data_IF_404767333277
#
_entry.id   IF_404767333277
#
_cell.length_a   1.000
_cell.length_b   1.000
_cell.length_c   1.000
_cell.angle_alpha   90.00
_cell.angle_beta   90.00
_cell.angle_gamma   90.00
#
_symmetry.space_group_name_H-M   'P 1'
#
loop_
_entity.id
_entity.type
_entity.pdbx_description
1 polymer ?
#
# COMPACT_ATOMS: atom_id res chain seq x y z
N UNK A 1 17.20 -65.69 21.32
CA UNK A 1 15.76 -65.35 21.25
C UNK A 1 15.86 -64.49 21.42
N UNK A 2 15.44 -63.67 22.67
CA UNK A 2 14.89 -62.62 23.54
C UNK A 2 15.28 -61.69 23.28
N UNK A 3 16.32 -61.01 22.80
CA UNK A 3 17.51 -59.89 22.67
C UNK A 3 17.10 -59.50 20.62
N UNK A 4 16.76 -60.84 20.23
CA UNK A 4 16.80 -60.41 18.51
C UNK A 4 15.14 -59.84 18.49
N UNK A 5 14.09 -60.70 19.02
CA UNK A 5 12.73 -59.85 18.89
C UNK A 5 12.42 -58.56 19.69
N UNK A 6 13.62 -58.24 20.66
CA UNK A 6 13.76 -56.80 20.99
C UNK A 6 13.83 -55.87 19.88
N UNK A 7 15.22 -56.22 19.39
CA UNK A 7 15.90 -55.55 18.31
C UNK A 7 14.67 -55.12 17.03
N UNK A 8 13.81 -56.42 16.68
CA UNK A 8 13.15 -55.85 15.66
C UNK A 8 11.85 -55.07 15.57
N UNK A 9 11.44 -55.51 17.30
CA UNK A 9 10.32 -54.21 17.67
C UNK A 9 10.76 -52.92 17.85
N UNK A 10 11.84 -52.74 18.26
CA UNK A 10 12.35 -51.21 18.23
C UNK A 10 12.91 -50.93 16.40
N UNK A 11 13.44 -51.31 15.61
CA UNK A 11 13.32 -51.46 14.67
C UNK A 11 11.61 -50.93 13.71
N UNK A 12 11.08 -51.83 13.96
CA UNK A 12 9.40 -50.99 13.38
C UNK A 12 9.04 -50.26 14.26
N UNK A 13 9.25 -49.69 15.28
CA UNK A 13 8.63 -48.68 15.94
C UNK A 13 9.39 -47.46 15.00
N UNK A 14 10.54 -47.73 15.03
CA UNK A 14 11.28 -46.45 14.39
C UNK A 14 11.30 -46.18 12.88
N UNK A 15 11.08 -47.18 12.61
CA UNK A 15 10.22 -47.31 10.40
C UNK A 15 8.92 -46.57 10.75
N UNK A 16 8.21 -47.02 11.75
CA UNK A 16 7.01 -46.49 11.76
C UNK A 16 6.50 -45.17 12.28
N UNK A 17 7.85 -44.78 12.61
CA UNK A 17 7.96 -43.12 13.74
C UNK A 17 8.48 -42.11 12.14
N UNK A 18 9.41 -42.60 11.38
CA UNK A 18 9.77 -42.60 10.30
C UNK A 18 8.85 -42.08 8.92
N UNK A 19 8.22 -43.10 8.98
CA UNK A 19 6.72 -43.14 7.74
C UNK A 19 5.91 -42.18 8.10
N UNK A 20 5.86 -41.99 9.26
CA UNK A 20 4.64 -40.64 10.19
C UNK A 20 5.08 -39.57 9.94
N UNK A 21 6.03 -39.40 10.16
CA UNK A 21 6.72 -37.85 9.77
C UNK A 21 6.97 -37.53 8.48
N UNK A 22 7.28 -38.55 7.50
CA UNK A 22 7.19 -38.64 5.74
C UNK A 22 5.79 -38.19 5.48
N UNK A 23 4.86 -38.85 5.79
CA UNK A 23 3.20 -38.90 5.85
C UNK A 23 2.53 -37.21 5.96
N UNK A 24 3.55 -37.04 7.48
CA UNK A 24 3.26 -35.28 8.23
C UNK A 24 4.42 -34.44 7.29
N UNK A 25 5.15 -34.09 6.41
CA UNK A 25 6.06 -34.16 5.44
C UNK A 25 5.04 -33.48 4.36
N UNK A 26 4.81 -34.94 3.74
CA UNK A 26 3.68 -35.06 2.84
C UNK A 26 2.53 -33.73 2.77
N UNK A 27 1.66 -34.29 3.46
CA UNK A 27 0.08 -33.56 3.93
C UNK A 27 0.61 -31.91 3.74
N UNK A 28 1.73 -31.43 4.42
CA UNK A 28 2.07 -30.00 4.86
C UNK A 28 2.14 -29.66 3.12
N UNK A 29 3.32 -30.51 2.63
CA UNK A 29 3.26 -29.85 1.29
C UNK A 29 2.37 -29.69 0.27
N UNK A 30 1.84 -30.73 0.15
CA UNK A 30 -0.23 -30.98 -0.51
C UNK A 30 -0.81 -29.59 0.26
N UNK A 31 -1.18 -29.58 1.18
CA UNK A 31 -1.87 -28.12 1.78
C UNK A 31 -1.21 -26.80 1.05
N UNK A 32 0.48 -26.83 1.24
CA UNK A 32 0.47 -25.29 0.89
C UNK A 32 0.50 -25.59 -0.36
N UNK A 33 0.79 -26.68 -1.33
CA UNK A 33 0.75 -26.51 -2.98
C UNK A 33 -0.80 -25.76 -3.36
N UNK A 34 -1.80 -26.80 -2.57
CA UNK A 34 -3.08 -26.20 -2.74
C UNK A 34 -3.53 -24.78 -2.48
N UNK A 35 -2.88 -24.36 -1.21
CA UNK A 35 -3.06 -23.10 -0.91
C UNK A 35 -2.15 -21.85 -2.06
N UNK A 36 -1.37 -22.01 -2.41
CA UNK A 36 -0.79 -21.22 -3.53
C UNK A 36 -1.81 -21.21 -5.01
N UNK A 37 -2.29 -22.88 -5.01
CA UNK A 37 -2.79 -22.26 -6.16
C UNK A 37 -4.02 -21.60 -5.92
N UNK A 38 -4.94 -21.74 -5.27
CA UNK A 38 -6.33 -21.31 -4.85
C UNK A 38 -5.93 -19.47 -5.08
N UNK A 39 -4.74 -18.95 -4.13
CA UNK A 39 -4.24 -17.62 -4.06
C UNK A 39 -3.94 -17.52 -5.64
N UNK A 40 -3.37 -17.99 -6.48
CA UNK A 40 -3.16 -17.78 -7.75
C UNK A 40 -4.33 -17.57 -9.06
N UNK A 41 -5.17 -18.74 -8.64
CA UNK A 41 -6.46 -18.34 -9.28
C UNK A 41 -7.67 -17.43 -8.74
N UNK A 42 -7.54 -16.77 -7.39
CA UNK A 42 -7.84 -15.73 -7.05
C UNK A 42 -7.38 -14.67 -7.85
N UNK A 43 -6.22 -14.61 -8.08
CA UNK A 43 -5.43 -13.67 -8.42
C UNK A 43 -5.92 -13.40 -10.05
N UNK A 44 -5.75 -14.94 -10.79
CA UNK A 44 -6.33 -15.02 -12.04
C UNK A 44 -7.22 -13.96 -12.38
N UNK A 45 -8.46 -14.40 -11.20
CA UNK A 45 -9.65 -13.95 -11.15
C UNK A 45 -9.56 -12.74 -11.39
N UNK A 46 -9.13 -11.85 -10.32
CA UNK A 46 -9.34 -10.38 -10.15
C UNK A 46 -8.64 -9.74 -11.28
N UNK A 47 -7.27 -10.54 -12.35
CA UNK A 47 -6.28 -9.67 -13.12
C UNK A 47 -7.79 -9.87 -14.39
N UNK A 48 -8.17 -10.88 -14.68
CA UNK A 48 -9.63 -10.88 -15.45
C UNK A 48 -10.76 -10.12 -15.17
N UNK A 49 -10.88 -9.68 -14.12
CA UNK A 49 -12.71 -9.05 -13.48
C UNK A 49 -11.58 -7.14 -14.07
N UNK A 50 -10.41 -6.46 -13.40
CA UNK A 50 -9.51 -5.56 -13.89
C UNK A 50 -9.72 -5.40 -15.52
N UNK A 51 -9.62 -6.09 -16.53
CA UNK A 51 -9.23 -6.00 -17.87
C UNK A 51 -10.51 -6.03 -18.67
N UNK A 52 -12.01 -7.04 -17.86
CA UNK A 52 -13.01 -6.50 -18.16
C UNK A 52 -13.67 -5.25 -17.98
N UNK A 53 -13.68 -4.72 -17.04
CA UNK A 53 -13.88 -3.40 -16.38
C UNK A 53 -13.04 -2.12 -17.61
N UNK A 54 -11.52 -2.31 -17.75
CA UNK A 54 -11.21 -1.25 -18.60
C UNK A 54 -11.75 -1.32 -20.03
N UNK A 55 -12.28 -2.76 -20.59
CA UNK A 55 -12.86 -3.01 -22.05
C UNK A 55 -13.91 -2.26 -22.11
N UNK A 56 -14.68 -2.38 -20.48
CA UNK A 56 -16.34 -1.56 -20.13
C UNK A 56 -16.05 -0.23 -20.39
N UNK A 57 -14.97 0.10 -19.80
CA UNK A 57 -14.85 1.93 -19.31
C UNK A 57 -14.50 2.62 -21.16
N UNK A 58 -13.29 1.96 -21.64
CA UNK A 58 -12.95 2.07 -23.11
C UNK A 58 -14.89 2.14 -24.00
N UNK A 59 -15.11 0.74 -24.00
CA UNK A 59 -16.36 1.37 -24.98
C UNK A 59 -17.80 2.33 -24.63
N UNK A 60 -17.66 2.52 -22.90
CA UNK A 60 -18.13 4.17 -22.49
C UNK A 60 -17.47 5.01 -23.10
N UNK A 61 -16.32 5.31 -23.05
CA UNK A 61 -15.65 6.37 -23.83
C UNK A 61 -16.07 6.61 -25.07
N UNK A 62 -16.52 5.84 -25.71
CA UNK A 62 -16.36 5.50 -27.33
C UNK A 62 -17.43 5.78 -27.50
N UNK A 63 -18.42 5.64 -27.12
CA UNK A 63 -20.20 5.76 -26.75
C UNK A 63 -20.31 7.10 -26.41
N UNK A 64 -19.83 8.05 -25.57
CA UNK A 64 -19.48 9.06 -25.52
C UNK A 64 -19.28 9.74 -26.55
N UNK A 65 -19.07 9.56 -27.37
CA UNK A 65 -18.25 10.38 -28.49
C UNK A 65 -19.11 10.06 -29.90
N UNK A 66 -20.32 10.54 -29.53
CA UNK A 66 -21.17 11.07 -30.88
C UNK A 66 -20.68 12.57 -31.00
N UNK A 67 -20.18 12.47 -32.44
CA UNK A 67 -19.31 14.24 -33.07
C UNK A 67 -20.81 14.98 -33.04
N UNK A 68 -21.63 14.79 -32.86
CA UNK A 68 -23.18 15.63 -33.45
C UNK A 68 -23.50 15.97 -31.73
N UNK A 69 -23.20 15.46 -30.36
CA UNK A 69 -23.43 15.67 -29.19
C UNK A 69 -22.62 16.99 -28.60
N UNK A 70 -21.00 17.13 -29.44
CA UNK A 70 -20.37 17.66 -28.81
C UNK A 70 -20.43 19.55 -28.34
N UNK A 71 -21.07 19.89 -30.01
CA UNK A 71 -21.57 21.13 -30.12
C UNK A 71 -22.83 21.76 -29.64
N UNK A 72 -23.52 20.80 -28.83
CA UNK A 72 -25.02 20.80 -28.21
C UNK A 72 -23.89 21.41 -26.61
N UNK A 73 -23.55 20.62 -26.23
CA UNK A 73 -22.83 20.67 -24.56
C UNK A 73 -22.09 21.76 -25.01
N UNK A 74 -21.08 22.34 -25.24
CA UNK A 74 -19.88 23.71 -25.54
C UNK A 74 -21.11 25.30 -25.25
N UNK A 75 -22.35 24.76 -26.20
CA UNK A 75 -22.82 26.03 -26.12
C UNK A 75 -24.32 25.76 -25.28
N UNK A 76 -24.11 24.99 -23.53
CA UNK A 76 -24.97 24.69 -22.87
C UNK A 76 -24.36 25.31 -21.38
N UNK A 77 -22.94 24.95 -21.66
CA UNK A 77 -21.88 25.31 -20.79
C UNK A 77 -21.32 26.57 -20.14
N UNK A 78 -21.44 27.45 -21.89
CA UNK A 78 -21.99 28.47 -21.63
C UNK A 78 -22.95 29.57 -20.61
N UNK A 79 -23.73 28.98 -20.30
CA UNK A 79 -24.83 29.71 -20.02
C UNK A 79 -25.51 29.86 -18.65
N UNK A 80 -25.18 28.95 -17.86
CA UNK A 80 -26.08 28.71 -16.58
C UNK A 80 -24.93 28.75 -15.17
N UNK A 81 -25.31 29.85 -14.56
CA UNK A 81 -24.82 30.13 -13.19
C UNK A 81 -24.66 29.15 -12.08
N UNK A 82 -22.99 29.14 -11.09
CA UNK A 82 -22.64 28.32 -10.27
C UNK A 82 -23.41 28.38 -8.89
N UNK A 83 -24.62 28.00 -9.04
CA UNK A 83 -25.35 27.88 -7.58
C UNK A 83 -25.76 25.99 -7.28
N UNK A 84 -25.37 24.99 -8.29
CA UNK A 84 -25.86 23.97 -7.57
C UNK A 84 -25.26 23.06 -6.77
N UNK A 85 -23.85 22.63 -6.95
CA UNK A 85 -22.69 22.46 -5.68
C UNK A 85 -22.67 22.18 -4.51
N UNK A 86 -23.63 22.31 -3.86
CA UNK A 86 -23.89 21.85 -2.11
C UNK A 86 -24.50 20.85 -1.36
N UNK A 87 -24.75 19.64 -1.94
CA UNK A 87 -25.62 18.43 -1.63
C UNK A 87 -24.91 17.54 -2.01
N UNK A 88 -24.79 16.78 -0.96
CA UNK A 88 -24.65 15.08 -1.33
C UNK A 88 -26.16 14.69 -1.79
N UNK A 89 -25.95 13.65 -2.41
CA UNK A 89 -27.54 13.02 -2.94
C UNK A 89 -28.22 12.54 -1.56
N UNK A 90 -29.37 13.26 -1.37
CA UNK A 90 -30.31 12.84 -0.33
C UNK A 90 -30.96 11.87 -0.86
N UNK A 91 -30.92 10.10 -0.11
CA UNK A 91 -31.86 9.56 -0.70
C UNK A 91 -33.15 9.79 -0.04
N UNK A 92 -33.90 9.32 -1.14
CA UNK A 92 -35.71 9.71 -0.56
C UNK A 92 -36.16 9.27 0.81
N UNK A 93 -36.71 9.99 1.06
CA UNK A 93 -37.29 9.48 2.67
C UNK A 93 -37.83 8.02 2.61
N UNK A 94 -38.69 7.68 1.68
CA UNK A 94 -39.52 6.72 1.33
C UNK A 94 -38.09 5.16 1.26
N UNK A 95 -37.16 5.08 0.42
CA UNK A 95 -36.47 4.24 0.71
C UNK A 95 -35.23 4.09 1.97
N UNK A 96 -35.38 5.12 3.04
CA UNK A 96 -34.45 5.05 4.27
C UNK A 96 -36.00 3.80 4.82
N UNK A 97 -36.98 4.13 4.66
CA UNK A 97 -38.50 3.71 5.60
C UNK A 97 -38.55 2.05 5.29
N UNK A 98 -37.99 1.89 3.75
CA UNK A 98 -37.97 0.22 3.37
C UNK A 98 -36.94 -0.77 3.79
N UNK A 99 -35.96 0.49 4.37
CA UNK A 99 -34.47 0.13 4.57
C UNK A 99 -34.40 -0.28 6.38
N UNK A 100 -35.39 0.18 7.15
CA UNK A 100 -35.70 0.45 8.79
C UNK A 100 -36.21 -1.05 9.17
N UNK A 101 -37.67 -0.84 7.76
CA UNK A 101 -38.47 -1.98 7.82
C UNK A 101 -37.66 -3.48 7.54
N UNK A 102 -37.25 -3.94 6.45
CA UNK A 102 -36.48 -4.65 6.64
C UNK A 102 -35.38 -5.07 7.50
N UNK A 103 -34.66 -4.23 7.91
CA UNK A 103 -33.83 -4.81 9.22
C UNK A 103 -34.72 -4.59 10.65
N UNK A 104 -35.87 -3.90 10.99
CA UNK A 104 -36.47 -4.80 11.67
C UNK A 104 -37.06 -6.53 11.75
N UNK A 105 -37.32 -6.57 10.17
CA UNK A 105 -38.17 -7.73 9.19
C UNK A 105 -36.68 -8.93 10.39
N UNK A 106 -35.67 -8.73 9.88
CA UNK A 106 -34.48 -9.79 9.93
C UNK A 106 -34.04 -9.72 11.56
N UNK A 107 -34.32 -9.03 12.22
CA UNK A 107 -34.04 -8.88 13.82
C UNK A 107 -35.36 -10.09 14.61
N UNK A 108 -36.35 -9.59 14.36
CA UNK A 108 -37.41 -10.24 14.35
C UNK A 108 -37.03 -12.08 13.60
N UNK A 109 -36.82 -12.31 12.80
CA UNK A 109 -36.47 -14.11 12.46
C UNK A 109 -35.21 -14.04 13.04
N UNK A 110 -34.02 -13.44 13.82
CA UNK A 110 -33.05 -13.86 14.97
C UNK A 110 -33.76 -14.25 16.40
N UNK A 111 -34.38 -13.33 16.64
CA UNK A 111 -35.47 -13.51 18.11
C UNK A 111 -36.27 -14.72 18.22
N UNK A 112 -37.11 -14.80 16.92
CA UNK A 112 -37.94 -16.51 16.70
C UNK A 112 -36.80 -17.73 16.75
N UNK A 113 -36.09 -17.58 15.69
CA UNK A 113 -35.16 -18.65 15.71
C UNK A 113 -34.48 -19.02 17.06
N UNK A 114 -33.99 -18.28 17.79
CA UNK A 114 -33.40 -18.77 19.39
C UNK A 114 -34.47 -19.17 20.14
N UNK A 115 -35.78 -18.73 19.66
CA UNK A 115 -36.73 -19.57 20.95
C UNK A 115 -37.37 -20.90 20.58
N UNK A 116 -37.15 -21.34 19.31
CA UNK A 116 -37.64 -22.67 18.66
C UNK A 116 -36.29 -23.64 19.19
N UNK A 117 -35.02 -23.19 19.32
CA UNK A 117 -33.85 -23.63 20.08
C UNK A 117 -34.31 -24.64 21.29
N UNK A 118 -34.67 -23.85 22.27
CA UNK A 118 -35.30 -24.24 23.65
C UNK A 118 -36.62 -24.96 23.62
N UNK A 119 -37.42 -25.20 22.47
CA UNK A 119 -38.18 -26.08 22.89
C UNK A 119 -38.30 -27.96 22.16
N UNK A 120 -37.25 -27.80 21.70
CA UNK A 120 -36.79 -29.41 21.28
C UNK A 120 -36.43 -30.22 22.75
N UNK A 121 -36.27 -29.87 24.07
CA UNK A 121 -35.28 -30.43 24.49
C UNK A 121 -36.45 -31.12 26.10
N UNK A 122 -37.65 -30.94 25.75
CA UNK A 122 -38.80 -31.62 26.85
C UNK A 122 -39.73 -32.65 25.77
N UNK A 123 -39.78 -33.22 25.87
CA UNK A 123 -40.69 -34.32 25.36
C UNK A 123 -40.37 -36.18 25.25
N UNK A 124 -39.67 -36.53 26.56
CA UNK A 124 -39.91 -37.66 26.65
C UNK A 124 -40.77 -37.63 28.30
N UNK A 125 -41.68 -37.85 28.62
CA UNK A 125 -42.23 -38.50 29.79
C UNK A 125 -43.67 -38.66 29.15
N UNK A 126 -44.91 -39.40 29.29
CA UNK A 126 -45.66 -40.17 28.88
C UNK A 126 -46.22 -39.85 30.55
N UNK A 127 -48.09 -39.81 29.72
CA UNK A 127 -48.83 -40.29 30.66
C UNK A 127 -49.18 -39.63 32.37
N UNK A 128 -50.51 -38.97 32.62
CA UNK A 128 -51.43 -39.42 33.25
C UNK A 128 -52.45 -38.43 33.12
N UNK A 129 -53.68 -38.27 32.78
CA UNK A 129 -55.00 -37.06 33.40
C UNK A 129 -55.40 -37.12 34.42
N UNK A 130 -55.39 -36.37 35.49
CA UNK A 130 -56.00 -35.92 36.29
C UNK A 130 -56.38 -34.45 35.72
N UNK A 131 -57.61 -34.07 35.82
CA UNK A 131 -58.29 -32.47 35.26
C UNK A 131 -57.94 -31.67 36.91
N UNK A 132 -57.17 -30.12 36.49
CA UNK A 132 -57.42 -29.67 38.22
C UNK A 132 -58.48 -29.05 38.41
N UNK A 133 -57.98 -28.98 39.29
CA UNK A 133 -59.69 -28.89 40.94
C UNK A 133 -58.95 -27.67 41.00
N UNK A 134 -60.08 -26.42 41.31
CA UNK A 134 -60.31 -25.14 41.64
C UNK A 134 -58.83 -24.45 41.95
N UNK A 135 -58.34 -23.14 41.76
CA UNK A 135 -57.37 -22.93 41.72
C UNK A 135 -57.71 -21.87 43.13
N UNK A 136 -56.90 -22.29 44.26
CA UNK A 136 -56.66 -21.28 45.54
C UNK A 136 -56.63 -19.78 44.73
N UNK A 137 -56.99 -18.63 45.67
CA UNK A 137 -56.73 -17.45 45.57
C UNK A 137 -55.35 -16.88 45.63
N UNK A 138 -54.76 -15.98 44.80
CA UNK A 138 -53.17 -15.92 45.66
C UNK A 138 -53.29 -14.50 46.40
N UNK A 139 -52.82 -14.46 47.39
CA UNK A 139 -51.98 -13.27 47.88
C UNK A 139 -50.29 -12.75 47.82
N UNK A 140 -50.48 -11.47 47.47
CA UNK A 140 -48.91 -10.97 47.40
C UNK A 140 -48.66 -10.54 48.61
N UNK A 141 -47.72 -11.41 48.69
CA UNK A 141 -46.42 -10.94 50.12
C UNK A 141 -45.21 -9.96 49.55
N UNK A 142 -45.76 -9.02 50.08
CA UNK A 142 -44.71 -7.57 49.59
C UNK A 142 -43.21 -7.90 50.88
N UNK A 143 -42.31 -8.23 50.46
CA UNK A 143 -41.14 -8.19 50.76
C UNK A 143 -40.28 -7.18 50.71
N UNK A 144 -39.26 -6.47 51.66
CA UNK A 144 -38.40 -5.42 51.54
C UNK A 144 -37.49 -6.45 51.71
N UNK A 145 -36.62 -6.59 50.31
CA UNK A 145 -35.44 -7.21 50.01
C UNK A 145 -34.57 -6.20 50.91
N UNK A 146 -33.83 -6.54 51.71
CA UNK A 146 -32.23 -6.49 52.69
C UNK A 146 -31.64 -6.43 51.78
N UNK A 147 -30.40 -4.95 51.24
CA UNK A 147 -29.57 -5.06 50.42
C UNK A 147 -27.95 -5.83 50.93
N UNK A 148 -28.20 -7.61 49.68
CA UNK A 148 -27.31 -8.10 50.27
C UNK A 148 -25.74 -7.42 49.56
N UNK A 149 -24.96 -6.66 50.87
CA UNK A 149 -23.52 -6.43 50.65
C UNK A 149 -22.97 -8.06 50.93
N UNK A 150 -22.94 -8.75 49.39
CA UNK A 150 -22.07 -9.36 49.39
C UNK A 150 -21.06 -8.46 48.63
N UNK A 151 -19.43 -8.32 49.21
CA UNK A 151 -18.31 -8.16 48.84
C UNK A 151 -18.29 -8.97 47.59
N UNK A 152 -18.27 -8.43 46.33
CA UNK A 152 -18.22 -9.40 44.98
C UNK A 152 -16.86 -9.00 45.47
N UNK A 153 -15.55 -10.47 45.33
CA UNK A 153 -14.47 -10.51 45.32
C UNK A 153 -13.46 -10.02 44.16
N UNK A 154 -13.90 -7.89 45.06
CA UNK A 154 -12.82 -6.99 44.28
C UNK A 154 -11.47 -7.57 44.34
N UNK A 155 -11.30 -8.44 45.06
CA UNK A 155 -9.34 -9.12 45.44
C UNK A 155 -8.80 -9.31 44.36
N UNK A 156 -9.62 -10.12 43.03
CA UNK A 156 -8.74 -10.70 41.76
C UNK A 156 -9.82 -9.64 40.79
N UNK A 157 -10.73 -8.26 40.70
CA UNK A 157 -10.91 -7.85 39.97
C UNK A 157 -9.33 -7.45 38.91
N UNK A 158 -9.52 -8.59 37.63
CA UNK A 158 -8.18 -7.78 36.90
C UNK A 158 -8.44 -6.70 35.91
N UNK A 159 -9.76 -5.91 36.31
CA UNK A 159 -10.35 -4.83 35.54
C UNK A 159 -9.15 -3.61 35.18
N UNK A 160 -7.72 -3.55 35.72
CA UNK A 160 -6.92 -2.93 35.99
C UNK A 160 -5.69 -3.55 34.82
N UNK A 161 -5.64 -4.99 35.00
CA UNK A 161 -5.04 -5.66 34.21
C UNK A 161 -5.45 -5.69 32.59
N UNK A 162 -7.19 -5.47 32.33
CA UNK A 162 -7.80 -5.59 31.21
C UNK A 162 -7.47 -4.26 30.98
N UNK A 163 -8.10 -3.21 31.53
CA UNK A 163 -7.56 -1.90 31.14
C UNK A 163 -6.57 -1.64 30.91
N UNK A 164 -5.14 -1.54 31.32
CA UNK A 164 -3.67 -1.71 30.82
C UNK A 164 -3.46 -2.21 29.64
N UNK A 165 -3.86 -3.53 29.37
CA UNK A 165 -4.14 -4.59 28.63
C UNK A 165 -4.70 -3.65 27.04
N UNK A 166 -5.95 -3.25 27.30
CA UNK A 166 -7.17 -2.29 26.37
C UNK A 166 -5.79 -1.13 25.99
N UNK A 167 -5.38 0.03 26.65
CA UNK A 167 -4.59 1.05 27.05
C UNK A 167 -3.30 0.61 25.54
N UNK A 168 -2.57 -0.66 26.44
CA UNK A 168 -1.58 -0.84 25.63
C UNK A 168 -1.68 -1.01 24.04
N UNK A 169 -2.93 -1.68 23.83
CA UNK A 169 -3.22 -2.22 22.83
C UNK A 169 -3.80 -1.42 22.02
N UNK A 170 -4.78 -0.50 22.25
CA UNK A 170 -4.79 1.13 21.31
C UNK A 170 -3.72 1.93 21.45
N UNK A 171 -2.56 2.03 22.11
CA UNK A 171 -1.25 2.66 21.75
C UNK A 171 -0.70 1.92 20.80
N UNK A 172 -0.62 0.31 20.77
CA UNK A 172 -0.34 0.09 19.65
C UNK A 172 -0.45 -0.23 18.25
N UNK A 173 -1.92 0.42 17.92
CA UNK A 173 -2.46 0.55 17.23
C UNK A 173 -2.67 2.09 16.92
N UNK A 174 -2.36 2.67 17.62
CA UNK A 174 -2.02 3.95 16.91
C UNK A 174 -0.59 4.53 17.17
N UNK A 175 0.43 3.47 16.91
CA UNK A 175 1.33 3.24 16.73
C UNK A 175 1.84 2.87 15.22
N UNK A 176 0.63 2.01 14.72
CA UNK A 176 0.86 1.41 13.24
C UNK A 176 -0.06 2.27 12.66
N UNK A 177 -0.97 2.83 12.93
CA UNK A 177 -2.04 3.88 12.08
C UNK A 177 -1.19 5.49 12.04
N UNK A 178 -0.50 5.46 12.93
CA UNK A 178 0.52 7.03 13.17
C UNK A 178 2.03 6.36 13.28
N UNK A 179 2.35 6.14 12.02
CA UNK A 179 3.87 5.83 12.35
C UNK A 179 4.31 7.24 12.49
N UNK A 180 4.20 7.49 12.67
CA UNK A 180 5.17 8.86 12.67
C UNK A 180 4.97 9.62 14.50
N UNK A 181 3.97 9.35 14.71
CA UNK A 181 3.68 10.16 16.11
C UNK A 181 4.41 10.02 16.93
N UNK A 182 5.18 8.73 17.49
CA UNK A 182 5.27 8.43 18.76
C UNK A 182 7.09 7.68 18.57
N UNK A 183 7.42 7.22 17.14
CA UNK A 183 8.98 7.43 16.98
C UNK A 183 9.75 8.11 16.38
N UNK A 184 9.83 8.94 15.67
CA UNK A 184 10.23 9.79 14.71
C UNK A 184 10.94 11.46 15.74
N UNK A 185 12.03 11.33 15.67
CA UNK A 185 12.65 12.40 16.40
C UNK A 185 12.45 13.62 16.15
N UNK A 186 12.05 14.81 16.96
CA UNK A 186 11.38 16.18 15.76
C UNK A 186 12.06 16.47 15.29
N UNK A 187 13.15 16.17 14.87
CA UNK A 187 14.10 16.80 13.98
C UNK A 187 13.87 16.02 12.31
N UNK A 188 13.22 15.00 12.37
CA UNK A 188 13.13 14.11 11.47
C UNK A 188 11.72 14.34 10.55
N UNK A 189 10.95 15.19 11.23
CA UNK A 189 9.88 16.23 11.11
C UNK A 189 10.25 17.64 9.79
N UNK A 190 12.17 17.74 9.96
CA UNK A 190 12.13 18.59 9.40
C UNK A 190 12.59 18.29 7.69
N UNK A 191 12.19 18.64 6.45
CA UNK A 191 12.27 17.81 5.60
C UNK A 191 13.93 18.49 5.24
N UNK A 192 14.33 19.67 5.85
CA UNK A 192 15.59 20.10 5.48
C UNK A 192 16.93 18.86 6.30
N UNK A 193 16.38 18.61 7.44
CA UNK A 193 17.27 18.03 8.19
C UNK A 193 17.20 16.58 7.39
N UNK A 194 16.20 15.82 6.90
CA UNK A 194 16.15 14.75 6.16
C UNK A 194 17.07 14.96 5.07
N UNK A 195 16.50 16.05 4.17
CA UNK A 195 17.81 16.43 3.11
C UNK A 195 19.14 16.43 3.34
N UNK A 196 19.41 16.64 4.23
CA UNK A 196 21.26 17.09 4.85
C UNK A 196 21.54 15.35 5.63
N UNK A 197 20.33 14.57 5.73
CA UNK A 197 20.87 13.52 6.18
C UNK A 197 20.69 12.19 5.35
N UNK A 198 20.31 12.51 4.13
CA UNK A 198 19.88 11.61 2.71
C UNK A 198 21.72 12.35 2.31
N UNK A 199 22.18 13.30 2.03
CA UNK A 199 23.31 13.79 1.53
C UNK A 199 24.63 13.25 2.50
N UNK A 200 24.37 12.91 3.40
CA UNK A 200 25.52 12.40 4.68
C UNK A 200 25.35 10.72 3.81
N UNK A 201 24.35 10.24 3.76
CA UNK A 201 24.63 8.96 3.28
C UNK A 201 25.15 8.59 1.22
N UNK A 202 24.67 9.89 1.29
CA UNK A 202 24.87 9.71 -0.34
C UNK A 202 26.60 9.89 -0.28
N UNK A 203 27.13 10.82 0.63
CA UNK A 203 28.64 10.85 0.27
C UNK A 203 28.97 9.38 1.30
N UNK A 204 28.62 8.86 1.52
CA UNK A 204 29.23 7.69 2.40
C UNK A 204 29.05 6.40 1.36
N UNK A 205 28.44 6.27 0.24
CA UNK A 205 28.27 5.49 -0.49
C UNK A 205 26.78 4.35 -0.24
N UNK A 206 26.22 4.98 1.06
CA UNK A 206 25.17 3.91 0.97
C UNK A 206 23.86 4.69 0.68
N UNK A 207 22.90 4.26 -0.98
CA UNK A 207 22.49 4.96 -1.56
C UNK A 207 20.67 4.51 -1.08
N UNK A 208 21.12 3.06 -0.84
CA UNK A 208 19.83 2.69 0.04
C UNK A 208 19.31 3.40 0.95
N UNK A 209 19.87 3.75 2.12
CA UNK A 209 19.52 4.68 3.41
C UNK A 209 19.62 5.69 3.02
N UNK A 210 20.18 6.74 1.79
CA UNK A 210 19.63 8.06 1.20
C UNK A 210 18.58 7.86 0.37
N UNK A 211 17.91 6.96 -0.21
CA UNK A 211 16.93 7.24 -1.24
C UNK A 211 15.70 7.37 0.03
N UNK A 212 15.75 6.01 1.08
CA UNK A 212 14.49 6.46 2.06
C UNK A 212 14.88 7.76 3.19
N UNK A 213 15.59 8.63 3.02
CA UNK A 213 15.74 9.86 3.77
C UNK A 213 14.95 10.96 2.81
N UNK A 214 15.79 11.15 1.58
CA UNK A 214 14.65 11.65 0.21
C UNK A 214 13.12 11.13 0.29
N UNK A 215 13.17 10.37 0.06
CA UNK A 215 11.52 9.94 -0.07
C UNK A 215 10.67 10.48 0.76
N UNK A 216 11.18 10.53 2.24
CA UNK A 216 10.77 10.92 3.42
C UNK A 216 10.36 11.94 3.39
N UNK A 217 11.49 12.46 3.24
CA UNK A 217 11.50 14.46 2.82
C UNK A 217 10.64 14.75 1.56
N UNK A 218 10.76 13.77 1.21
CA UNK A 218 9.57 14.17 -0.56
C UNK A 218 7.69 14.27 0.28
N UNK A 219 7.69 12.96 1.47
CA UNK A 219 6.37 12.61 1.43
C UNK A 219 6.07 13.73 2.30
N UNK A 220 6.81 14.23 3.28
CA UNK A 220 6.36 15.60 3.94
C UNK A 220 5.86 16.68 3.27
N UNK A 221 6.18 16.65 2.23
CA UNK A 221 5.41 17.57 1.41
C UNK A 221 6.40 18.57 0.83
N UNK A 222 7.62 18.84 1.29
CA UNK A 222 8.74 19.66 0.83
C UNK A 222 8.45 20.38 -0.80
N UNK A 223 8.24 21.22 -0.89
CA UNK A 223 8.21 21.59 -2.61
C UNK A 223 9.96 22.13 -3.36
N UNK A 224 10.90 21.07 -2.58
CA UNK A 224 12.02 21.51 -2.72
C UNK A 224 12.30 20.89 -3.59
N UNK A 225 13.56 20.72 -5.08
CA UNK A 225 13.51 20.54 -6.07
C UNK A 225 14.67 19.69 -5.61
N UNK A 226 15.60 20.02 -5.30
CA UNK A 226 16.97 19.51 -4.61
C UNK A 226 16.92 18.23 -3.86
N UNK A 227 15.99 17.79 -3.21
CA UNK A 227 15.34 16.30 -3.13
C UNK A 227 15.30 15.13 -3.81
N UNK A 228 14.54 15.70 -5.23
CA UNK A 228 13.96 14.49 -5.88
C UNK A 228 15.35 14.61 -6.70
N UNK A 229 16.35 15.73 -7.23
CA UNK A 229 17.67 15.92 -7.68
C UNK A 229 18.60 14.59 -7.24
N UNK A 230 18.75 14.83 -6.17
CA UNK A 230 19.57 13.73 -4.94
C UNK A 230 19.23 12.77 -5.20
N UNK A 231 18.07 12.20 -5.00
CA UNK A 231 17.14 11.10 -5.15
C UNK A 231 17.49 10.42 -6.31
N UNK A 232 17.21 11.53 -7.12
CA UNK A 232 17.70 10.47 -8.29
C UNK A 232 19.34 10.13 -8.77
N UNK A 233 20.19 11.21 -8.71
CA UNK A 233 21.38 10.50 -8.09
C UNK A 233 21.41 9.23 -7.28
N UNK A 234 21.05 9.20 -6.40
CA UNK A 234 21.16 7.83 -5.37
C UNK A 234 20.80 6.61 -6.46
N UNK A 235 19.29 7.14 -7.09
CA UNK A 235 18.46 5.93 -7.89
C UNK A 235 19.46 5.69 -9.20
N UNK A 236 20.15 6.19 -9.42
CA UNK A 236 21.08 6.65 -10.96
C UNK A 236 22.58 5.65 -10.22
N UNK A 237 23.08 5.84 -8.94
CA UNK A 237 23.88 4.51 -8.19
C UNK A 237 23.10 3.85 -8.26
N UNK A 238 22.03 3.31 -7.73
CA UNK A 238 21.82 2.00 -7.47
C UNK A 238 20.80 1.30 -9.20
N UNK A 239 21.54 1.82 -10.47
CA UNK A 239 20.73 1.54 -11.70
C UNK A 239 19.40 1.41 -12.01
N UNK A 240 18.31 1.90 -11.02
CA UNK A 240 16.86 2.43 -11.16
C UNK A 240 16.22 3.28 -11.99
N UNK A 241 16.67 3.41 -13.36
CA UNK A 241 17.17 3.98 -14.32
C UNK A 241 15.71 4.89 -14.30
N UNK A 242 14.43 4.29 -14.82
CA UNK A 242 12.78 4.42 -14.44
C UNK A 242 12.87 5.64 -13.74
N UNK A 243 13.51 5.72 -12.33
CA UNK A 243 13.13 6.38 -11.25
C UNK A 243 13.84 7.28 -11.46
N UNK A 244 14.94 7.59 -12.09
CA UNK A 244 16.01 8.50 -12.37
C UNK A 244 15.00 9.68 -12.86
N UNK A 245 14.65 9.08 -14.40
CA UNK A 245 13.63 9.39 -15.19
C UNK A 245 12.59 10.31 -14.47
N UNK A 246 11.41 9.53 -13.87
CA UNK A 246 10.33 10.16 -13.05
C UNK A 246 11.52 11.30 -12.00
N UNK A 247 12.37 11.00 -11.39
CA UNK A 247 12.74 12.25 -10.39
C UNK A 247 13.45 13.54 -11.33
N UNK A 248 14.08 12.98 -12.26
CA UNK A 248 14.65 14.36 -12.56
C UNK A 248 13.42 15.56 -13.30
N UNK A 249 12.34 14.86 -13.98
CA UNK A 249 11.31 15.20 -14.24
C UNK A 249 10.23 16.04 -13.46
N UNK A 250 10.11 15.66 -12.36
CA UNK A 250 9.27 16.35 -10.97
C UNK A 250 10.63 17.49 -10.73
N UNK A 251 11.68 17.39 -10.56
CA UNK A 251 12.66 18.49 -10.50
C UNK A 251 12.79 19.23 -11.01
N UNK A 252 12.93 19.37 -12.97
CA UNK A 252 12.31 20.58 -13.75
C UNK A 252 11.08 21.11 -13.72
N UNK A 253 10.04 19.92 -13.31
CA UNK A 253 9.13 20.90 -13.48
C UNK A 253 8.84 21.74 -12.10
N UNK A 254 9.38 21.68 -10.67
CA UNK A 254 9.64 22.33 -9.99
C UNK A 254 10.32 23.41 -9.79
N UNK A 255 11.79 23.07 -10.74
CA UNK A 255 12.27 24.57 -10.84
C UNK A 255 11.61 25.56 -11.83
N UNK A 256 11.31 26.60 -11.57
CA UNK A 256 10.97 27.95 -12.23
C UNK A 256 11.68 28.41 -13.23
N UNK A 257 11.42 28.19 -14.43
CA UNK A 257 12.52 29.00 -15.54
C UNK A 257 13.03 30.29 -15.71
N UNK A 258 12.63 31.34 -14.90
CA UNK A 258 12.88 32.61 -14.79
C UNK A 258 13.95 33.14 -13.72
N UNK A 259 14.18 32.12 -13.14
CA UNK A 259 15.13 32.03 -11.81
C UNK A 259 16.61 31.93 -12.36
N UNK A 260 17.40 32.82 -12.40
CA UNK A 260 18.94 32.50 -12.87
C UNK A 260 19.64 31.80 -11.93
N UNK A 261 19.27 31.41 -11.00
CA UNK A 261 20.19 30.60 -9.63
C UNK A 261 19.93 29.07 -9.81
N UNK A 262 18.86 28.48 -10.65
CA UNK A 262 18.12 27.67 -10.59
C UNK A 262 18.81 26.93 -12.11
N UNK A 263 19.32 27.56 -13.29
CA UNK A 263 20.01 27.10 -14.06
C UNK A 263 20.57 26.21 -13.97
N UNK A 264 21.32 26.05 -13.29
CA UNK A 264 22.56 25.21 -12.98
C UNK A 264 22.34 23.66 -12.30
N UNK A 265 20.96 23.85 -11.66
CA UNK A 265 20.47 22.95 -11.17
C UNK A 265 19.08 21.97 -12.29
N UNK A 266 18.51 22.45 -12.99
CA UNK A 266 17.86 22.64 -14.03
C UNK A 266 18.84 21.89 -15.15
N UNK A 267 20.29 22.61 -15.44
CA UNK A 267 21.04 21.70 -16.63
C UNK A 267 21.40 20.18 -15.50
N UNK A 268 21.64 20.45 -14.53
CA UNK A 268 22.24 19.38 -13.46
C UNK A 268 20.76 17.63 -13.99
N UNK A 269 19.66 18.26 -13.94
CA UNK A 269 18.34 17.67 -13.92
C UNK A 269 18.49 17.02 -15.92
N UNK A 270 18.39 17.93 -15.93
CA UNK A 270 18.58 17.10 -17.56
C UNK A 270 20.03 16.49 -17.75
N UNK A 271 20.72 16.85 -17.23
CA UNK A 271 22.22 16.11 -17.39
C UNK A 271 22.26 14.47 -16.71
N UNK A 272 21.37 14.38 -15.79
CA UNK A 272 20.96 12.99 -15.17
C UNK A 272 20.03 12.13 -15.66
N UNK A 273 18.80 12.91 -16.50
CA UNK A 273 17.61 11.93 -17.24
C UNK A 273 18.50 11.90 -18.53
N UNK A 274 19.09 12.68 -19.26
CA UNK A 274 20.13 12.09 -20.35
C UNK A 274 21.30 10.98 -19.87
N UNK A 275 21.70 11.06 -19.06
CA UNK A 275 22.95 9.80 -18.65
C UNK A 275 21.75 8.72 -18.44
N UNK A 276 20.62 8.70 -17.91
CA UNK A 276 19.81 7.83 -17.76
C UNK A 276 19.31 7.18 -19.28
N UNK A 277 18.77 7.90 -19.81
CA UNK A 277 18.67 7.68 -21.44
C UNK A 277 19.59 6.96 -21.93
N UNK A 278 21.32 7.04 -21.69
CA UNK A 278 22.64 6.67 -22.16
C UNK A 278 22.38 5.01 -22.01
N UNK A 279 22.19 5.21 -20.53
CA UNK A 279 22.25 3.83 -20.09
C UNK A 279 21.23 2.73 -20.22
N UNK A 280 19.97 2.99 -20.93
CA UNK A 280 18.97 2.75 -21.62
C UNK A 280 18.95 2.00 -22.83
N UNK A 281 20.26 2.70 -24.13
CA UNK A 281 20.56 2.79 -24.75
C UNK A 281 19.37 3.62 -26.22
N UNK A 282 19.65 4.50 -25.55
CA UNK A 282 17.83 5.85 -25.94
C UNK A 282 19.06 6.46 -26.25
N UNK A 283 19.85 6.74 -27.16
CA UNK A 283 21.04 8.02 -27.83
C UNK A 283 20.12 9.05 -27.88
N UNK A 284 19.31 8.83 -29.32
CA UNK A 284 18.41 10.10 -29.78
C UNK A 284 17.73 10.88 -28.43
N UNK A 285 17.17 10.41 -27.80
CA UNK A 285 16.37 10.92 -26.41
C UNK A 285 17.97 11.48 -25.73
N UNK A 286 18.88 10.91 -25.17
CA UNK A 286 20.16 11.25 -24.48
C UNK A 286 20.33 12.59 -25.32
N UNK A 287 20.18 13.03 -26.55
CA UNK A 287 20.97 14.15 -27.40
C UNK A 287 19.89 15.29 -27.10
N UNK A 288 18.43 15.20 -27.17
CA UNK A 288 18.09 16.04 -27.03
C UNK A 288 17.87 16.45 -25.30
N UNK A 289 18.00 15.61 -24.31
CA UNK A 289 18.40 16.24 -23.38
C UNK A 289 19.47 17.45 -23.10
N UNK A 290 20.33 16.75 -23.77
CA UNK A 290 21.94 17.53 -24.16
C UNK A 290 21.58 18.85 -24.66
N UNK A 291 21.24 18.85 -25.08
CA UNK A 291 20.27 19.59 -26.17
C UNK A 291 19.67 21.05 -25.39
N UNK A 292 18.66 20.80 -24.63
CA UNK A 292 17.87 20.86 -24.01
C UNK A 292 18.59 21.68 -22.07
N UNK A 293 19.56 20.68 -22.31
CA UNK A 293 20.59 21.07 -20.98
C UNK A 293 21.57 22.30 -21.19
N UNK A 294 22.21 22.40 -22.58
CA UNK A 294 23.04 23.71 -23.67
C UNK A 294 21.92 24.86 -23.60
N UNK A 295 20.20 24.49 -23.58
CA UNK A 295 19.55 25.69 -23.83
C UNK A 295 19.17 26.26 -22.67
N UNK A 296 19.44 26.26 -21.57
CA UNK A 296 19.40 26.59 -20.13
C UNK A 296 20.71 27.92 -19.69
N UNK A 297 21.61 27.48 -21.01
CA UNK A 297 22.70 28.62 -20.83
C UNK A 297 23.71 28.56 -19.86
N UNK A 298 23.86 27.36 -19.36
CA UNK A 298 24.86 26.96 -18.24
C UNK A 298 25.90 26.19 -19.14
N UNK A 299 27.15 26.17 -19.34
CA UNK A 299 28.20 25.79 -20.00
C UNK A 299 28.93 24.87 -19.17
N UNK A 300 29.13 23.62 -19.23
CA UNK A 300 29.58 22.68 -18.70
C UNK A 300 30.37 22.11 -19.83
N UNK A 301 31.72 22.41 -19.88
CA UNK A 301 33.14 21.47 -20.68
C UNK A 301 32.62 20.31 -20.77
N UNK A 302 32.39 18.99 -19.72
CA UNK A 302 32.33 17.83 -19.45
C UNK A 302 30.40 17.66 -20.32
N UNK A 303 29.62 18.75 -20.52
CA UNK A 303 28.46 18.38 -21.59
C UNK A 303 28.71 18.71 -22.86
N UNK A 304 29.60 19.41 -22.88
CA UNK A 304 29.85 19.74 -24.08
C UNK A 304 30.29 18.55 -25.33
N UNK A 305 30.98 18.03 -24.21
CA UNK A 305 31.94 16.92 -24.37
C UNK A 305 31.09 15.49 -24.63
N UNK A 306 30.21 15.49 -23.72
CA UNK A 306 29.50 14.36 -24.03
C UNK A 306 28.25 13.88 -25.06
N UNK A 307 27.76 15.45 -25.08
CA UNK A 307 26.52 16.08 -26.45
C UNK A 307 27.84 15.71 -27.53
N UNK A 308 28.76 16.01 -27.91
CA UNK A 308 29.53 15.77 -29.05
C UNK A 308 30.04 14.25 -29.32
N UNK A 309 30.00 13.58 -27.94
CA UNK A 309 30.08 12.12 -28.52
C UNK A 309 29.00 11.14 -28.78
N UNK A 310 28.07 11.91 -27.95
CA UNK A 310 26.69 10.51 -28.31
C UNK A 310 26.09 11.28 -29.60
N UNK A 311 26.39 12.62 -30.32
CA UNK A 311 26.25 12.88 -31.40
C UNK A 311 27.16 12.19 -32.92
N UNK A 312 28.53 12.40 -32.50
CA UNK A 312 29.42 11.49 -32.96
C UNK A 312 29.08 10.32 -33.82
N UNK A 313 28.36 9.20 -32.18
CA UNK A 313 28.02 8.21 -32.27
C UNK A 313 26.79 7.95 -33.09
N UNK A 314 25.85 8.78 -33.10
CA UNK A 314 24.64 8.55 -33.61
C UNK A 314 24.78 9.18 -35.34
N UNK A 315 26.00 9.63 -35.29
CA UNK A 315 26.12 10.28 -37.14
C UNK A 315 27.14 8.94 -37.90
N UNK A 316 27.35 8.43 -36.85
CA UNK A 316 28.02 7.04 -37.07
C UNK A 316 29.74 7.22 -37.61
N UNK A 317 30.43 8.99 -37.72
CA UNK A 317 31.67 9.38 -37.61
C UNK A 317 32.49 9.25 -36.78
N UNK A 318 32.21 8.08 -35.80
CA UNK A 318 33.32 7.95 -34.44
C UNK A 318 33.50 6.84 -34.48
N UNK A 319 34.54 6.74 -35.28
CA UNK A 319 35.61 5.21 -35.26
C UNK A 319 36.60 5.87 -34.38
N UNK A 320 37.15 4.62 -33.46
CA UNK A 320 38.03 4.23 -32.18
C UNK A 320 38.75 5.58 -31.68
N UNK A 321 37.73 6.05 -30.67
CA UNK A 321 37.96 6.30 -29.18
C UNK A 321 37.77 4.95 -28.23
N UNK A 322 38.99 4.81 -27.49
CA UNK A 322 39.39 3.98 -26.20
C UNK A 322 38.06 4.06 -25.07
N UNK A 323 36.97 5.13 -25.30
CA UNK A 323 35.98 5.75 -24.75
C UNK A 323 34.59 4.13 -24.91
N UNK A 324 34.93 3.86 -25.78
CA UNK A 324 33.82 2.94 -26.33
C UNK A 324 33.04 1.59 -25.79
N UNK A 325 33.96 1.14 -24.72
CA UNK A 325 33.66 0.42 -23.41
C UNK A 325 32.50 1.29 -22.90
N UNK A 326 31.37 0.76 -22.82
CA UNK A 326 29.82 1.04 -22.22
C UNK A 326 30.47 1.65 -20.78
N UNK A 327 31.17 0.95 -20.55
CA UNK A 327 31.58 1.21 -18.59
C UNK A 327 32.25 2.23 -18.22
N UNK A 328 33.44 2.78 -19.68
CA UNK A 328 34.14 3.71 -19.19
C UNK A 328 33.83 5.43 -19.64
N UNK A 329 32.79 5.72 -20.31
CA UNK A 329 31.77 6.67 -20.55
C UNK A 329 30.87 7.57 -19.06
N UNK A 330 30.78 6.25 -18.44
CA UNK A 330 30.45 6.96 -16.92
C UNK A 330 30.94 6.96 -15.97
N UNK A 331 32.39 6.71 -16.09
CA UNK A 331 32.74 6.73 -14.86
C UNK A 331 33.40 7.89 -14.18
N UNK A 332 33.67 9.37 -15.26
CA UNK A 332 34.09 11.11 -14.75
C UNK A 332 33.45 11.15 -14.00
N UNK A 333 32.00 10.94 -13.79
CA UNK A 333 30.90 11.85 -13.41
C UNK A 333 30.35 11.81 -12.40
N UNK A 334 30.67 11.07 -10.94
CA UNK A 334 30.20 10.93 -9.79
C UNK A 334 30.81 12.31 -9.06
N UNK A 335 32.37 12.60 -9.08
CA UNK A 335 33.23 13.85 -8.98
C UNK A 335 32.39 14.96 -8.45
N UNK A 336 31.59 14.97 -8.60
CA UNK A 336 31.13 16.67 -7.45
C UNK A 336 31.54 16.43 -6.51
N UNK A 337 32.34 16.59 -5.79
CA UNK A 337 32.66 17.53 -4.75
C UNK A 337 32.78 18.85 -4.96
N UNK A 338 31.65 19.42 -3.73
CA UNK A 338 31.94 20.56 -3.31
C UNK A 338 31.64 21.87 -4.75
#
# INVERSE_FOLDING_TARGET
MMRAIRQEALDFSLQRSRLELERRKATKQETHKFAVNVHMDAEAARIRNIAARKELDKAEALAGFDFSDGLSRIRKEQLEPVAASLNPPSIPDEALEELFSRIAEVDKRKTEGSQKAKARSRTKTLALAKRPGAVRSCGTISFTSTPRHFPTPQRESQVLEEETWLRKQADYRKVLDEPDSACSRTEERDPLWLKEKGDFFLAAGDYNSAIACYSRAAQLGSNMPEIYMNRALAHFHKNNLHKVLEDSSKALDTYPESVETSRKERTKAHWRRALAFLKMDLMVESLIEFEGALKTGWVDENLVKQRHVVKSLIEGTGVDSPLTNSVSMFSGLVSEKS
#
